data_IF_335355788643
#
_entry.id   IF_335355788643
#
_cell.length_a   1.000
_cell.length_b   1.000
_cell.length_c   1.000
_cell.angle_alpha   90.00
_cell.angle_beta   90.00
_cell.angle_gamma   90.00
#
_symmetry.space_group_name_H-M   'P 1'
#
loop_
_entity.id
_entity.type
_entity.pdbx_description
1 polymer ?
#
# COMPACT_ATOMS: atom_id res chain seq x y z
N UNK A 1 17.50 9.61 5.00
CA UNK A 1 16.43 9.99 5.05
C UNK A 1 15.34 7.64 4.93
N UNK A 2 14.56 7.99 5.62
CA UNK A 2 14.01 6.66 6.22
C UNK A 2 13.26 5.91 4.90
N UNK A 3 13.54 5.15 4.34
CA UNK A 3 12.97 4.00 3.07
C UNK A 3 11.76 4.25 3.45
N UNK A 4 11.12 4.20 4.27
CA UNK A 4 9.33 4.36 4.57
C UNK A 4 9.09 5.20 4.19
N UNK A 5 9.80 6.65 4.76
CA UNK A 5 9.56 8.00 3.65
C UNK A 5 9.66 8.27 2.59
N UNK A 6 10.41 7.25 2.03
CA UNK A 6 10.47 7.33 0.33
C UNK A 6 9.09 6.65 -0.55
N UNK A 7 8.84 5.69 0.34
CA UNK A 7 7.45 4.54 -0.46
C UNK A 7 6.06 5.72 0.31
N UNK A 8 6.24 5.99 1.34
CA UNK A 8 5.19 7.22 1.47
C UNK A 8 4.51 8.47 0.82
N UNK A 9 6.49 8.85 0.31
CA UNK A 9 6.15 9.70 -0.73
C UNK A 9 5.86 9.91 -2.30
N UNK A 10 6.39 8.17 -2.62
CA UNK A 10 6.03 7.65 -3.65
C UNK A 10 4.50 7.42 -3.72
N UNK A 11 3.89 7.25 -3.21
CA UNK A 11 2.45 6.45 -2.87
C UNK A 11 1.93 7.99 -2.90
N UNK A 12 2.06 8.88 -2.17
CA UNK A 12 1.11 10.31 -2.14
C UNK A 12 1.22 10.77 -3.43
N UNK A 13 2.30 10.60 -4.47
CA UNK A 13 2.38 11.44 -5.52
C UNK A 13 2.02 10.63 -6.96
N UNK A 14 1.40 9.35 -6.23
CA UNK A 14 0.80 8.38 -7.42
C UNK A 14 -1.15 8.68 -7.06
N UNK A 15 -1.45 9.14 -6.03
CA UNK A 15 -2.50 9.26 -5.76
C UNK A 15 -3.36 10.56 -6.44
N UNK A 16 -2.70 11.90 -6.89
CA UNK A 16 -3.65 13.05 -7.78
C UNK A 16 -3.75 12.10 -9.10
N UNK A 17 -2.60 11.12 -9.40
CA UNK A 17 -2.69 10.11 -10.54
C UNK A 17 -3.78 9.32 -10.98
N UNK A 18 -4.16 8.80 -9.65
CA UNK A 18 -5.00 7.66 -10.17
C UNK A 18 -6.50 7.70 -9.90
N UNK A 19 -6.74 9.04 -9.83
CA UNK A 19 -8.80 9.27 -10.12
C UNK A 19 -8.92 10.58 -9.56
N UNK A 20 -10.10 11.22 -10.85
CA UNK A 20 -10.12 12.72 -10.46
C UNK A 20 -11.31 13.00 -9.64
N UNK A 21 -10.86 13.13 -8.55
CA UNK A 21 -11.69 14.27 -7.56
C UNK A 21 -12.58 13.66 -6.41
N UNK A 22 -12.10 12.16 -5.97
CA UNK A 22 -13.12 11.83 -4.90
C UNK A 22 -12.62 11.54 -4.09
N UNK A 23 -12.59 12.56 -2.73
CA UNK A 23 -12.35 13.14 -1.80
C UNK A 23 -11.90 11.84 -0.73
N UNK A 24 -13.13 10.69 -0.93
CA UNK A 24 -13.06 9.60 0.29
C UNK A 24 -12.16 8.46 0.12
N UNK A 25 -11.86 8.14 -1.36
CA UNK A 25 -10.73 7.46 -1.55
C UNK A 25 -9.54 7.25 -1.33
N UNK A 26 -9.22 9.23 -1.30
CA UNK A 26 -8.17 9.73 -0.89
C UNK A 26 -7.39 9.52 0.25
N UNK A 27 -9.03 9.81 0.81
CA UNK A 27 -8.75 9.85 2.46
C UNK A 27 -8.34 8.03 3.19
N UNK A 28 -9.42 7.23 2.75
CA UNK A 28 -8.91 6.05 2.97
C UNK A 28 -7.84 5.18 2.83
N UNK A 29 -7.17 5.54 1.27
CA UNK A 29 -5.73 5.52 1.53
C UNK A 29 -4.76 5.87 2.03
N UNK A 30 -4.90 7.74 2.58
CA UNK A 30 -4.57 8.32 3.71
C UNK A 30 -4.28 7.51 4.67
N UNK A 31 -5.46 7.52 5.64
CA UNK A 31 -5.48 6.43 6.68
C UNK A 31 -4.58 5.05 6.59
N UNK A 32 -5.04 4.31 5.07
CA UNK A 32 -4.27 3.00 5.77
C UNK A 32 -3.00 3.38 5.20
N UNK A 33 -2.17 3.99 4.60
CA UNK A 33 -1.06 4.76 4.56
C UNK A 33 -0.06 4.83 5.92
N UNK A 34 -0.92 5.59 6.44
CA UNK A 34 -0.37 6.42 8.06
C UNK A 34 -0.27 5.45 9.18
N UNK A 35 -1.49 4.30 8.78
CA UNK A 35 -1.53 3.00 9.70
C UNK A 35 0.42 1.89 9.47
N UNK A 36 0.48 2.33 8.14
CA UNK A 36 1.92 1.57 7.77
C UNK A 36 2.88 1.83 7.79
N UNK A 37 3.25 3.35 8.11
CA UNK A 37 4.33 4.88 8.35
C UNK A 37 4.90 4.22 9.47
N UNK A 38 5.69 2.98 9.40
CA UNK A 38 6.72 2.96 10.40
C UNK A 38 6.91 1.38 10.86
N UNK A 39 5.98 0.67 9.67
CA UNK A 39 5.89 -0.96 10.21
C UNK A 39 7.10 -1.16 9.05
N UNK A 40 8.15 -2.10 9.67
CA UNK A 40 8.68 -3.18 9.07
C UNK A 40 8.46 -4.55 9.10
N UNK A 41 7.19 -4.90 9.30
CA UNK A 41 6.51 -6.14 9.49
C UNK A 41 5.64 -6.21 7.65
N UNK A 42 6.29 -7.79 7.20
CA UNK A 42 5.97 -8.20 5.74
C UNK A 42 4.22 -8.11 6.40
N UNK A 43 3.49 -8.96 7.25
CA UNK A 43 2.23 -9.24 7.48
C UNK A 43 1.45 -7.80 7.20
N UNK A 44 1.98 -6.65 7.81
CA UNK A 44 1.20 -5.65 7.89
C UNK A 44 0.98 -5.06 6.36
N UNK A 45 2.12 -4.67 5.78
CA UNK A 45 1.70 -4.62 4.27
C UNK A 45 1.21 -5.21 3.46
N UNK A 46 0.91 -6.58 3.93
CA UNK A 46 -0.05 -7.55 3.33
C UNK A 46 -1.33 -7.50 3.71
N UNK A 47 -1.48 -7.53 4.79
CA UNK A 47 -3.21 -7.13 5.40
C UNK A 47 -3.87 -6.01 4.10
N UNK A 48 -3.09 -4.57 4.42
CA UNK A 48 -3.41 -3.47 3.78
C UNK A 48 -3.73 -3.72 2.31
N UNK A 49 -2.59 -4.19 1.51
CA UNK A 49 -2.81 -5.13 0.41
C UNK A 49 -4.38 -5.76 0.00
N UNK A 50 -4.10 -6.94 0.78
CA UNK A 50 -5.63 -7.75 1.06
C UNK A 50 -6.77 -6.88 0.78
N UNK A 51 -6.40 -6.04 2.06
CA UNK A 51 -7.94 -4.94 2.15
C UNK A 51 -8.53 -3.97 1.15
N UNK A 52 -7.21 -3.37 0.02
CA UNK A 52 -7.51 -2.48 -0.75
C UNK A 52 -8.31 -3.82 -1.89
N UNK A 53 -7.49 -4.46 -2.36
CA UNK A 53 -7.81 -5.71 -3.26
C UNK A 53 -9.55 -5.78 -3.13
N UNK A 54 -9.87 -6.15 -1.68
CA UNK A 54 -11.34 -6.29 -1.17
C UNK A 54 -12.27 -4.82 -1.91
N UNK A 55 -11.99 -3.64 -1.24
CA UNK A 55 -12.52 -2.57 -1.89
C UNK A 55 -12.53 -2.31 -3.13
N UNK A 56 -11.43 -2.84 -3.90
CA UNK A 56 -11.75 -2.51 -5.56
C UNK A 56 -12.90 -3.77 -5.72
N UNK A 57 -13.06 -4.66 -5.53
CA UNK A 57 -14.17 -5.77 -6.10
C UNK A 57 -15.43 -5.20 -5.47
N UNK A 58 -15.26 -4.51 -4.32
CA UNK A 58 -17.16 -3.95 -3.96
C UNK A 58 -17.03 -2.58 -4.54
N UNK A 59 -16.22 -1.97 -5.56
CA UNK A 59 -16.64 -0.76 -6.56
C UNK A 59 -17.19 -0.58 -7.62
N UNK A 60 -18.00 0.30 -8.04
CA UNK A 60 -18.87 0.09 -8.76
C UNK A 60 -18.19 0.84 -10.34
N UNK A 61 -17.24 1.67 -9.67
CA UNK A 61 -16.83 2.71 -10.81
C UNK A 61 -14.93 2.29 -11.56
N UNK A 62 -15.09 2.09 -12.22
CA UNK A 62 -13.69 1.61 -12.75
C UNK A 62 -12.39 2.60 -12.32
N UNK A 63 -12.56 3.85 -12.76
CA UNK A 63 -11.46 4.79 -12.24
C UNK A 63 -11.17 3.95 -10.60
N UNK A 64 -12.10 3.98 -9.77
CA UNK A 64 -11.67 3.55 -8.44
C UNK A 64 -11.10 2.61 -8.13
N UNK A 65 -11.84 1.30 -8.81
CA UNK A 65 -11.30 -0.06 -8.75
C UNK A 65 -9.44 0.34 -9.52
N UNK A 66 -9.07 0.58 -10.62
CA UNK A 66 -8.16 1.09 -11.02
C UNK A 66 -7.31 1.79 -9.83
N UNK A 67 -7.33 2.39 -8.77
CA UNK A 67 -6.50 2.90 -7.99
C UNK A 67 -6.42 1.90 -6.58
N UNK A 68 -7.67 1.66 -6.52
CA UNK A 68 -7.34 0.46 -5.52
C UNK A 68 -6.52 -0.78 -5.63
N UNK A 69 -6.65 -1.66 -7.18
CA UNK A 69 -5.98 -2.03 -7.66
C UNK A 69 -4.41 -1.93 -7.90
N UNK A 70 -3.88 -0.87 -8.19
CA UNK A 70 -2.58 0.06 -8.25
C UNK A 70 -1.85 0.12 -6.71
N UNK A 71 -2.86 0.69 -5.50
CA UNK A 71 -2.28 0.58 -3.81
C UNK A 71 -2.31 -0.72 -3.56
N UNK A 72 -3.13 -1.72 -3.94
CA UNK A 72 -2.84 -3.02 -3.31
C UNK A 72 -1.39 -4.10 -3.98
N UNK A 73 -1.05 -3.34 -5.16
CA UNK A 73 0.08 -4.27 -5.63
C UNK A 73 1.29 -3.77 -5.08
N UNK A 74 1.62 -1.98 -5.01
CA UNK A 74 2.44 -1.46 -4.12
C UNK A 74 2.75 -2.20 -2.54
N UNK A 75 1.51 -2.01 -1.79
CA UNK A 75 1.28 -3.23 -0.34
C UNK A 75 1.70 -4.07 -0.70
N UNK A 76 1.42 -5.42 -1.66
CA UNK A 76 2.04 -6.45 -1.29
C UNK A 76 3.07 -6.55 -2.02
N UNK A 77 3.63 -5.96 -2.82
CA UNK A 77 5.07 -5.89 -3.35
C UNK A 77 5.99 -5.64 -2.42
N UNK A 78 5.59 -4.59 -1.10
CA UNK A 78 6.34 -4.19 -0.21
C UNK A 78 6.69 -5.13 0.59
N UNK A 79 5.22 -5.81 1.00
CA UNK A 79 5.26 -7.33 1.48
C UNK A 79 6.40 -8.19 1.54
N UNK A 80 6.16 -8.43 0.15
CA UNK A 80 6.88 -9.53 -0.39
C UNK A 80 8.77 -9.49 -0.05
N UNK A 81 8.97 -8.31 -0.43
CA UNK A 81 10.58 -7.60 -0.07
C UNK A 81 10.92 -7.42 1.48
N UNK A 82 9.99 -7.17 1.87
CA UNK A 82 10.45 -7.15 3.70
C UNK A 82 10.34 -8.51 3.96
N UNK A 83 9.65 -9.68 3.61
CA UNK A 83 9.11 -10.91 3.67
C UNK A 83 10.52 -11.83 3.75
N UNK A 84 11.43 -11.28 2.46
CA UNK A 84 12.53 -11.50 1.88
C UNK A 84 13.76 -11.46 2.92
N UNK A 85 13.89 -10.20 3.31
CA UNK A 85 14.63 -9.58 4.25
C UNK A 85 14.72 -10.04 5.61
N UNK A 86 13.50 -10.35 5.89
CA UNK A 86 13.62 -10.96 7.75
C UNK A 86 13.96 -12.46 7.32
N UNK A 87 13.92 -13.05 6.21
CA UNK A 87 14.41 -14.63 5.92
C UNK A 87 16.03 -14.69 5.88
N UNK A 88 16.19 -13.23 5.33
CA UNK A 88 17.76 -13.55 4.96
C UNK A 88 18.66 -13.17 6.30
N UNK A 89 18.12 -11.83 6.81
CA UNK A 89 18.26 -11.95 8.11
C UNK A 89 18.61 -12.52 9.24
N UNK A 90 17.05 -13.89 9.04
CA UNK A 90 17.12 -15.22 10.07
C UNK A 90 18.45 -16.40 9.41
N UNK A 91 18.95 -16.16 8.28
CA UNK A 91 20.11 -17.14 8.16
C UNK A 91 21.36 -16.67 8.55
N UNK A 92 21.62 -15.36 9.10
CA UNK A 92 22.79 -14.97 9.28
C UNK A 92 22.70 -14.96 10.62
N UNK A 93 22.03 -15.89 11.63
CA UNK A 93 22.03 -15.64 13.02
C UNK A 93 21.76 -16.79 13.30
#
# INVERSE_FOLDING_TARGET
MDETAKVMQMILMALPIMAPQNSKVNEDVLAMLNALASSSESERWKAVGDELLERAKSTQFDSDVTGYCALASLCLGRSVDLARGERAGRKQS
#
